data_IF_230604213204
#
_entry.id   IF_230604213204
#
_cell.length_a   1.000
_cell.length_b   1.000
_cell.length_c   1.000
_cell.angle_alpha   90.00
_cell.angle_beta   90.00
_cell.angle_gamma   90.00
#
_symmetry.space_group_name_H-M   'P 1'
#
loop_
_entity.id
_entity.type
_entity.pdbx_description
1 polymer ?
#
# COMPACT_ATOMS: atom_id res chain seq x y z
N UNK A 1 -0.38 13.60 15.31
CA UNK A 1 0.17 13.22 14.29
C UNK A 1 0.71 13.69 13.12
N UNK A 2 2.10 14.04 12.67
CA UNK A 2 2.13 14.44 11.74
C UNK A 2 1.42 14.58 10.62
N UNK A 3 0.73 15.37 9.49
CA UNK A 3 -0.06 15.48 8.51
C UNK A 3 0.15 14.48 7.45
N UNK A 4 1.62 14.15 7.08
CA UNK A 4 2.32 13.39 6.30
C UNK A 4 1.93 11.72 6.87
N UNK A 5 2.26 11.76 7.51
CA UNK A 5 1.91 10.14 8.08
C UNK A 5 0.57 9.85 7.83
N UNK A 6 -0.76 10.83 7.60
CA UNK A 6 -1.86 10.33 7.51
C UNK A 6 -2.12 10.28 6.08
N UNK A 7 -1.53 11.18 5.41
CA UNK A 7 -1.24 10.72 3.87
C UNK A 7 -0.90 9.88 3.18
N UNK A 8 0.65 9.43 3.70
CA UNK A 8 1.22 7.95 3.29
C UNK A 8 -0.15 6.86 3.84
N UNK A 9 -0.71 7.02 5.28
CA UNK A 9 -1.50 5.74 5.70
C UNK A 9 -2.21 5.70 4.46
N UNK A 10 -3.05 6.95 4.08
CA UNK A 10 -4.17 6.99 3.19
C UNK A 10 -4.09 6.62 1.91
N UNK A 11 -2.72 6.93 0.92
CA UNK A 11 -2.25 6.18 0.13
C UNK A 11 -1.80 4.51 -0.16
N UNK A 12 -0.93 4.10 1.23
CA UNK A 12 -0.37 2.97 1.13
C UNK A 12 -2.12 1.98 1.31
N UNK A 13 -3.33 2.57 1.98
CA UNK A 13 -4.90 1.49 2.06
C UNK A 13 -5.17 1.84 0.56
N UNK A 14 -5.43 2.80 -0.24
CA UNK A 14 -5.85 3.04 -1.10
C UNK A 14 -4.88 1.88 -2.74
N UNK A 15 -4.01 2.11 -2.28
CA UNK A 15 -2.68 0.63 -3.21
C UNK A 15 -2.60 -0.46 -2.90
N UNK A 16 -3.32 -0.89 -1.71
CA UNK A 16 -3.69 -2.20 -1.08
C UNK A 16 -4.88 -2.68 -1.87
N UNK A 17 -5.78 -1.88 -1.57
CA UNK A 17 -7.30 -2.15 -2.34
C UNK A 17 -6.60 -2.58 -3.30
N UNK A 18 -6.07 -1.56 -4.33
CA UNK A 18 -5.76 -1.23 -6.01
C UNK A 18 -5.27 -2.75 -5.78
N UNK A 19 -4.76 -3.10 -5.49
CA UNK A 19 -3.28 -4.54 -5.54
C UNK A 19 -4.47 -5.34 -4.86
N UNK A 20 -5.20 -5.84 -4.08
CA UNK A 20 -5.53 -6.77 -3.43
C UNK A 20 -7.30 -6.88 -4.65
N UNK A 21 -7.69 -6.15 -5.67
CA UNK A 21 -8.69 -5.99 -6.29
C UNK A 21 -7.91 -6.66 -8.14
N UNK A 22 -6.77 -5.88 -8.37
CA UNK A 22 -5.75 -6.17 -9.74
C UNK A 22 -5.23 -7.36 -9.57
N UNK A 23 -4.43 -7.41 -8.60
CA UNK A 23 -3.56 -8.79 -8.29
C UNK A 23 -4.14 -10.21 -8.55
N UNK A 24 -5.58 -10.14 -8.03
CA UNK A 24 -5.99 -11.49 -8.73
C UNK A 24 -6.69 -11.50 -9.68
N UNK A 25 -7.17 -10.36 -10.49
CA UNK A 25 -7.23 -10.29 -11.62
C UNK A 25 -6.27 -10.86 -12.52
N UNK A 26 -5.19 -10.57 -12.49
CA UNK A 26 -3.96 -10.84 -12.82
C UNK A 26 -3.46 -12.35 -12.91
N UNK A 27 -3.47 -12.68 -11.84
CA UNK A 27 -2.89 -13.80 -11.15
C UNK A 27 -3.29 -15.46 -11.72
N UNK A 28 -4.66 -15.22 -11.97
CA UNK A 28 -5.51 -16.62 -12.31
C UNK A 28 -5.20 -17.66 -11.26
N UNK A 29 -4.73 -17.25 -10.31
CA UNK A 29 -4.13 -18.43 -8.86
C UNK A 29 -5.06 -17.88 -7.92
N UNK A 30 -5.72 -19.16 -7.29
CA UNK A 30 -6.46 -19.11 -6.39
C UNK A 30 -6.02 -18.05 -5.35
N UNK A 31 -7.00 -17.10 -4.75
CA UNK A 31 -7.41 -16.16 -3.54
C UNK A 31 -6.71 -16.55 -2.05
N UNK A 32 -5.33 -16.97 -2.27
CA UNK A 32 -5.41 -17.59 -0.54
C UNK A 32 -5.22 -16.67 0.37
N UNK A 33 -5.88 -16.83 1.50
CA UNK A 33 -5.41 -16.25 2.80
C UNK A 33 -4.33 -15.72 2.74
N UNK A 34 -3.22 -16.90 3.28
CA UNK A 34 -1.79 -16.51 3.62
C UNK A 34 -0.85 -15.62 2.09
N UNK A 35 -1.81 -15.19 0.64
CA UNK A 35 -1.10 -14.30 0.10
C UNK A 35 -1.41 -12.92 1.08
N UNK A 36 -2.74 -13.03 1.00
CA UNK A 36 -3.54 -11.55 1.99
C UNK A 36 -2.54 -10.98 2.63
N UNK A 37 -2.28 -12.34 3.79
CA UNK A 37 -1.80 -12.13 5.45
C UNK A 37 -0.24 -11.78 4.82
N UNK A 38 0.45 -12.05 3.98
CA UNK A 38 1.66 -11.65 3.46
C UNK A 38 1.87 -10.12 3.54
N UNK A 39 0.41 -10.05 1.57
CA UNK A 39 0.34 -8.68 1.77
C UNK A 39 0.60 -7.50 2.62
N UNK A 40 -0.31 -7.77 4.05
CA UNK A 40 -0.17 -6.67 5.05
C UNK A 40 1.18 -6.48 5.56
N UNK A 41 2.57 -6.93 6.11
CA UNK A 41 3.51 -6.46 6.39
C UNK A 41 3.90 -5.46 5.28
N UNK A 42 3.57 -6.03 3.84
CA UNK A 42 4.40 -5.14 2.62
C UNK A 42 3.91 -4.31 2.37
N UNK A 43 2.45 -4.11 2.49
CA UNK A 43 2.12 -2.70 2.06
C UNK A 43 1.76 -1.21 3.25
N UNK A 44 2.41 -2.11 4.91
CA UNK A 44 2.34 -1.54 5.65
C UNK A 44 4.01 0.13 5.19
N UNK A 45 4.68 -1.42 5.12
CA UNK A 45 6.07 -0.94 4.10
C UNK A 45 6.04 0.12 3.16
N UNK A 46 5.51 -0.05 2.35
CA UNK A 46 5.12 0.12 0.84
C UNK A 46 4.68 1.87 0.92
N UNK A 47 3.37 1.71 1.35
CA UNK A 47 2.82 2.73 2.28
C UNK A 47 3.90 3.99 3.09
N UNK A 48 4.64 3.08 3.80
CA UNK A 48 5.17 4.24 4.84
C UNK A 48 7.09 4.61 3.43
N UNK A 49 7.08 4.20 2.55
CA UNK A 49 7.70 4.44 2.09
C UNK A 49 7.28 5.56 1.03
N UNK A 50 6.01 5.17 0.69
CA UNK A 50 5.29 6.70 -0.12
C UNK A 50 4.89 7.51 -0.26
N UNK A 51 4.66 7.48 1.49
CA UNK A 51 4.14 8.25 2.65
C UNK A 51 5.71 8.98 2.31
N UNK A 52 6.93 7.99 2.69
CA UNK A 52 8.22 8.90 2.65
C UNK A 52 8.63 9.42 1.24
N UNK A 53 8.74 9.54 -0.01
CA UNK A 53 8.19 10.43 -0.70
C UNK A 53 7.73 10.97 -1.06
N UNK A 54 5.96 11.23 -1.05
CA UNK A 54 5.60 12.16 -1.18
C UNK A 54 5.92 13.57 -0.45
N UNK A 55 6.16 13.38 0.94
CA UNK A 55 6.67 14.60 1.67
C UNK A 55 7.73 15.41 0.95
N UNK A 56 8.51 14.52 0.52
CA UNK A 56 10.13 14.66 -0.10
C UNK A 56 9.60 15.56 -1.51
N UNK A 57 8.40 15.17 -2.44
CA UNK A 57 7.75 15.96 -3.26
C UNK A 57 7.19 17.34 -2.94
N UNK A 58 6.70 17.22 -2.13
CA UNK A 58 6.01 18.34 -1.58
C UNK A 58 7.03 19.65 -1.06
N UNK A 59 8.19 19.54 -0.80
CA UNK A 59 9.11 20.22 -0.49
C UNK A 59 9.97 20.75 -1.58
N UNK A 60 9.87 20.94 -2.75
CA UNK A 60 10.26 21.78 -4.01
C UNK A 60 8.98 22.25 -4.52
#
# INVERSE_FOLDING_TARGET
MKKWVRSGLVWGGILYIITMIIFPLFDHERFTITKILLGIPLWIVVGLILGYLLKKKKAH
#
